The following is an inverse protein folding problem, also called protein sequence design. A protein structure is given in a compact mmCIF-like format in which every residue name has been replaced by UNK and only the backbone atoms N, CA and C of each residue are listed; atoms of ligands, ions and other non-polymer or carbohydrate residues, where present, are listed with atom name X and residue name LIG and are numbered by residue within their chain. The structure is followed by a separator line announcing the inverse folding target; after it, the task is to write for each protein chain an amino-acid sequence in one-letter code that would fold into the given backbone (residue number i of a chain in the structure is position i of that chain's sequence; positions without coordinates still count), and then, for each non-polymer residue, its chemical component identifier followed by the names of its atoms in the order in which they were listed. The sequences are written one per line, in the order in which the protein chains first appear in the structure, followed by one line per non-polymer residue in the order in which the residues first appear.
data_IF_729016859430
#
_entry.id   IF_729016859430
#
_cell.length_a   1.000
_cell.length_b   1.000
_cell.length_c   1.000
_cell.angle_alpha   90.00
_cell.angle_beta   90.00
_cell.angle_gamma   90.00
#
_symmetry.space_group_name_H-M   'P 1'
#
loop_
_entity.id
_entity.type
_entity.pdbx_description
1 polymer ?
#
# COMPACT_ATOMS: atom_id res chain seq x y z
N UNK A 1 -36.38 29.68 35.55
CA UNK A 1 -35.31 29.21 34.47
C UNK A 1 -34.17 28.12 35.14
N UNK A 2 -33.87 27.19 34.34
CA UNK A 2 -34.30 25.84 34.57
C UNK A 2 -32.53 25.59 34.69
N UNK A 3 -31.71 24.93 35.70
CA UNK A 3 -30.42 24.52 36.06
C UNK A 3 -30.19 23.33 35.70
N UNK A 4 -29.32 23.08 34.23
CA UNK A 4 -29.31 21.85 33.27
C UNK A 4 -28.04 21.19 34.48
N UNK A 5 -28.42 20.21 34.96
CA UNK A 5 -27.49 19.01 35.58
C UNK A 5 -26.66 18.15 34.31
N UNK A 6 -25.70 18.41 34.14
CA UNK A 6 -25.29 16.94 33.07
C UNK A 6 -24.85 15.67 33.84
N UNK A 7 -25.48 15.00 33.61
CA UNK A 7 -24.97 13.55 34.12
C UNK A 7 -23.93 12.95 33.36
N UNK A 8 -22.56 13.19 33.81
CA UNK A 8 -21.40 12.52 33.30
C UNK A 8 -21.85 11.02 33.58
N UNK A 9 -22.26 10.13 32.64
CA UNK A 9 -22.03 8.42 32.67
C UNK A 9 -20.74 7.89 32.28
N UNK A 10 -20.01 7.55 33.41
CA UNK A 10 -18.42 6.80 32.96
C UNK A 10 -19.17 5.54 32.39
N UNK A 11 -18.94 4.78 31.74
CA UNK A 11 -18.53 3.92 31.03
C UNK A 11 -17.44 3.12 31.14
N UNK A 12 -17.43 2.59 32.73
CA UNK A 12 -16.20 1.67 33.20
C UNK A 12 -16.26 0.43 32.16
N UNK A 13 -15.49 0.30 31.18
CA UNK A 13 -15.28 -1.24 30.82
C UNK A 13 -14.46 -2.02 31.38
N UNK A 14 -15.04 -2.81 32.16
CA UNK A 14 -14.33 -3.43 33.13
C UNK A 14 -13.95 -5.43 32.18
N UNK A 15 -12.58 -5.11 31.39
CA UNK A 15 -12.22 -6.27 30.78
C UNK A 15 -11.63 -7.01 31.85
N UNK A 16 -12.54 -7.95 32.04
CA UNK A 16 -12.00 -9.33 32.90
C UNK A 16 -11.12 -10.23 31.48
N UNK A 17 -9.99 -10.10 32.09
CA UNK A 17 -8.82 -11.02 31.45
C UNK A 17 -8.69 -12.10 32.32
N UNK A 18 -9.82 -13.19 31.26
CA UNK A 18 -9.85 -14.49 32.17
C UNK A 18 -8.00 -15.35 31.55
N UNK A 19 -7.06 -15.29 32.49
CA UNK A 19 -5.89 -16.30 32.43
C UNK A 19 -6.42 -17.57 32.56
N UNK A 20 -7.07 -18.64 31.93
CA UNK A 20 -7.03 -20.02 32.32
C UNK A 20 -5.49 -20.76 31.11
N UNK A 21 -4.49 -20.57 32.09
CA UNK A 21 -4.44 -21.94 32.73
C UNK A 21 -3.58 -23.26 31.86
N UNK A 22 -2.70 -23.65 31.95
CA UNK A 22 -1.74 -24.70 31.97
C UNK A 22 -2.32 -26.03 30.75
N UNK A 23 -1.72 -25.89 29.52
CA UNK A 23 -1.67 -27.08 28.85
C UNK A 23 -0.70 -27.81 29.03
N UNK A 24 -0.59 -29.15 29.39
CA UNK A 24 0.51 -29.98 29.57
C UNK A 24 1.03 -30.26 27.98
N UNK A 25 2.54 -30.29 28.20
CA UNK A 25 3.53 -30.34 27.51
C UNK A 25 3.10 -31.65 27.06
N UNK A 26 2.35 -31.52 25.42
CA UNK A 26 2.41 -33.46 24.62
C UNK A 26 3.85 -32.61 23.91
N UNK A 27 4.74 -33.81 24.24
CA UNK A 27 6.04 -33.83 23.24
C UNK A 27 5.64 -33.80 21.78
N UNK A 28 5.79 -32.84 21.46
CA UNK A 28 5.95 -32.67 19.73
C UNK A 28 6.42 -33.84 19.05
N UNK A 29 5.59 -34.54 18.52
CA UNK A 29 5.82 -35.99 17.44
C UNK A 29 6.79 -35.36 16.58
N UNK A 30 7.78 -34.76 16.39
CA UNK A 30 8.77 -34.55 15.36
C UNK A 30 7.81 -36.13 14.00
N UNK A 31 6.67 -34.86 13.36
CA UNK A 31 6.37 -35.33 12.56
C UNK A 31 7.14 -36.34 11.40
N UNK A 32 7.10 -37.53 10.79
CA UNK A 32 8.08 -38.08 10.23
C UNK A 32 8.00 -37.78 8.81
N UNK A 33 8.61 -37.04 8.70
CA UNK A 33 8.44 -36.93 6.63
C UNK A 33 8.09 -37.37 5.65
N UNK A 34 8.48 -38.75 5.95
CA UNK A 34 8.20 -40.03 4.76
C UNK A 34 6.91 -40.19 5.03
N UNK A 35 5.80 -40.02 5.84
CA UNK A 35 4.25 -40.53 5.27
C UNK A 35 2.82 -39.09 4.98
N UNK A 36 3.48 -38.89 3.66
CA UNK A 36 3.04 -37.98 2.88
C UNK A 36 1.59 -37.91 2.89
N UNK A 37 0.83 -39.13 3.14
CA UNK A 37 -0.13 -39.71 2.52
C UNK A 37 -1.04 -38.82 4.37
N UNK A 38 -0.40 -38.48 5.19
CA UNK A 38 -0.80 -37.92 6.52
C UNK A 38 -0.67 -36.71 6.62
N UNK A 39 0.18 -35.61 5.55
CA UNK A 39 -0.18 -34.16 5.47
C UNK A 39 -1.48 -33.62 5.22
N UNK A 40 -1.21 -32.31 5.77
CA UNK A 40 -2.32 -31.60 5.60
C UNK A 40 -2.76 -31.24 3.97
N UNK A 41 -4.04 -31.04 4.10
CA UNK A 41 -4.67 -31.13 2.42
C UNK A 41 -4.17 -29.30 2.43
N UNK A 42 -3.48 -29.04 0.98
CA UNK A 42 -3.66 -28.08 0.37
C UNK A 42 -4.75 -27.26 0.12
N UNK A 43 -4.46 -25.89 -0.37
CA UNK A 43 -5.34 -24.97 -1.25
C UNK A 43 -5.95 -25.68 -2.21
N UNK A 44 -6.23 -26.44 -2.74
CA UNK A 44 -6.68 -27.08 -3.70
C UNK A 44 -6.26 -26.75 -4.88
N UNK A 45 -6.96 -26.34 -6.50
CA UNK A 45 -6.64 -26.00 -7.31
C UNK A 45 -6.34 -24.36 -7.24
N UNK A 46 -5.24 -24.05 -7.83
CA UNK A 46 -4.90 -22.59 -7.28
C UNK A 46 -4.25 -22.29 -9.32
N UNK A 47 -4.51 -20.83 -9.51
CA UNK A 47 -3.86 -20.53 -10.69
C UNK A 47 -2.69 -20.20 -10.36
N UNK A 48 -1.85 -19.84 -11.91
CA UNK A 48 -0.34 -19.51 -11.21
C UNK A 48 -0.71 -17.61 -11.90
N UNK A 49 -1.70 -17.23 -12.05
CA UNK A 49 -2.23 -16.11 -12.53
C UNK A 49 -3.66 -15.95 -12.41
N UNK A 50 -3.67 -14.61 -12.27
CA UNK A 50 -5.22 -13.66 -12.38
C UNK A 50 -4.95 -12.74 -12.93
N UNK A 51 -6.20 -12.38 -14.43
CA UNK A 51 -6.15 -11.18 -15.01
C UNK A 51 -5.34 -11.01 -15.95
N UNK A 52 -5.27 -10.61 -16.70
CA UNK A 52 -4.89 -10.69 -18.23
C UNK A 52 -3.07 -9.83 -18.51
N UNK A 53 -2.41 -11.06 -19.03
CA UNK A 53 -0.55 -10.62 -18.63
C UNK A 53 -0.48 -9.24 -20.03
N UNK A 54 -1.13 -8.94 -20.58
CA UNK A 54 -0.67 -7.52 -21.09
C UNK A 54 -0.23 -6.48 -20.91
N UNK A 55 0.78 -6.02 -20.07
CA UNK A 55 0.90 -4.55 -19.69
C UNK A 55 0.25 -3.65 -20.42
N UNK A 56 -0.48 -3.13 -19.47
CA UNK A 56 -1.66 -1.82 -19.24
C UNK A 56 -0.46 -0.77 -19.26
N UNK A 57 -0.48 -0.50 -21.01
CA UNK A 57 0.55 0.47 -21.50
C UNK A 57 -0.25 2.02 -21.09
N UNK A 58 -1.50 1.94 -20.40
CA UNK A 58 -2.31 3.28 -19.80
C UNK A 58 -1.91 3.44 -18.70
N UNK A 59 -0.97 2.78 -17.52
CA UNK A 59 -1.17 3.15 -16.49
C UNK A 59 -0.12 3.68 -16.03
N UNK A 60 -0.90 4.83 -15.25
CA UNK A 60 0.00 5.85 -14.42
C UNK A 60 1.32 5.57 -13.96
N UNK A 61 2.56 5.84 -13.85
CA UNK A 61 3.81 5.15 -13.05
C UNK A 61 3.33 6.22 -12.06
N UNK A 62 3.85 5.97 -11.19
CA UNK A 62 4.49 6.96 -9.71
C UNK A 62 5.22 7.21 -9.88
N UNK A 63 5.50 8.54 -9.70
CA UNK A 63 6.97 8.99 -9.38
C UNK A 63 7.79 8.33 -8.30
N UNK A 64 8.72 8.03 -8.62
CA UNK A 64 9.37 7.59 -7.00
C UNK A 64 9.90 8.72 -6.80
N UNK A 65 9.63 9.95 -6.98
CA UNK A 65 10.35 11.18 -6.60
C UNK A 65 9.49 11.93 -5.63
N UNK A 66 10.33 11.71 -4.05
CA UNK A 66 9.82 13.19 -3.26
C UNK A 66 9.59 14.84 -3.53
N UNK A 67 10.74 15.15 -4.64
CA UNK A 67 10.29 16.29 -5.82
C UNK A 67 9.42 16.39 -6.72
N UNK A 68 8.43 16.08 -6.50
CA UNK A 68 7.35 16.44 -7.44
C UNK A 68 7.63 17.39 -8.24
N UNK A 69 7.90 18.99 -7.70
CA UNK A 69 8.14 19.68 -8.46
C UNK A 69 9.42 19.99 -9.41
N UNK A 70 9.94 19.17 -9.34
CA UNK A 70 11.27 18.98 -10.12
C UNK A 70 10.62 18.21 -12.08
N UNK A 71 9.53 17.78 -11.69
CA UNK A 71 8.90 17.00 -12.94
C UNK A 71 7.33 17.15 -13.37
N UNK A 72 7.14 19.11 -12.74
CA UNK A 72 5.69 19.24 -13.00
C UNK A 72 5.71 21.15 -13.25
N UNK A 73 5.21 21.62 -13.88
CA UNK A 73 4.94 23.41 -14.09
C UNK A 73 5.15 23.84 -12.68
N UNK A 74 5.33 23.54 -11.38
CA UNK A 74 4.84 24.37 -10.16
C UNK A 74 6.73 24.47 -9.88
N UNK A 75 6.49 25.75 -9.04
CA UNK A 75 7.19 26.25 -8.17
C UNK A 75 8.02 24.97 -7.27
N UNK A 76 9.38 25.19 -6.75
CA UNK A 76 10.20 24.24 -5.67
C UNK A 76 9.30 24.85 -4.63
N UNK A 77 8.87 24.28 -3.47
CA UNK A 77 9.15 24.53 -2.20
C UNK A 77 10.00 25.51 -1.54
N UNK A 78 9.94 26.91 -1.20
CA UNK A 78 11.08 28.32 -0.58
C UNK A 78 11.07 27.34 0.67
N UNK A 79 10.33 27.10 1.33
CA UNK A 79 10.39 26.92 2.87
C UNK A 79 10.24 27.88 3.76
N UNK A 80 9.15 28.65 2.72
CA UNK A 80 9.24 30.38 3.63
C UNK A 80 7.57 29.72 4.37
N UNK A 81 6.93 29.22 4.30
CA UNK A 81 5.29 28.70 4.97
C UNK A 81 5.80 27.35 5.06
N UNK A 82 5.79 26.35 4.29
CA UNK A 82 5.87 24.90 4.93
C UNK A 82 6.93 24.51 4.90
N UNK A 83 6.45 23.57 6.31
CA UNK A 83 7.96 22.72 6.63
C UNK A 83 9.20 22.03 5.56
N UNK A 84 10.34 22.66 4.95
CA UNK A 84 10.70 22.35 4.12
C UNK A 84 12.52 21.73 4.99
N UNK A 85 13.03 20.76 5.03
CA UNK A 85 14.60 20.63 5.30
C UNK A 85 14.71 21.33 6.61
N UNK A 86 14.01 21.55 7.83
CA UNK A 86 13.39 21.78 8.64
C UNK A 86 13.62 23.82 9.05
N UNK A 87 13.51 24.46 7.90
CA UNK A 87 12.96 25.95 8.03
C UNK A 87 11.34 25.57 7.50
N UNK A 88 10.90 26.65 7.57
CA UNK A 88 9.06 27.22 7.41
C UNK A 88 8.61 27.57 8.86
N UNK A 89 7.51 27.55 8.63
CA UNK A 89 6.56 27.88 10.01
C UNK A 89 5.41 26.89 10.35
N UNK A 90 5.21 26.01 8.88
CA UNK A 90 4.16 25.45 9.03
C UNK A 90 4.18 24.19 9.02
N UNK A 91 3.95 23.16 9.68
CA UNK A 91 3.28 21.74 9.33
C UNK A 91 2.53 21.42 7.90
N UNK A 92 2.35 20.98 7.52
CA UNK A 92 1.22 19.96 6.62
C UNK A 92 0.54 19.07 6.50
N UNK A 93 -0.41 18.71 6.07
CA UNK A 93 -1.06 17.41 5.95
C UNK A 93 -2.02 17.60 4.27
N UNK A 94 -1.31 17.25 2.90
CA UNK A 94 -1.89 17.01 2.01
C UNK A 94 -2.29 15.02 2.13
N UNK A 95 -3.90 15.06 0.82
CA UNK A 95 -3.88 14.00 0.53
C UNK A 95 -3.05 13.73 -0.51
N UNK A 96 -2.46 12.53 -0.79
CA UNK A 96 -1.64 11.59 -1.06
C UNK A 96 -1.77 10.33 -1.26
N UNK A 97 -1.05 9.59 -2.51
CA UNK A 97 -1.01 8.29 -2.18
C UNK A 97 -2.38 7.37 -2.89
N UNK A 98 -2.55 5.98 -2.84
CA UNK A 98 -3.69 5.48 -3.87
C UNK A 98 -4.83 5.99 -2.58
N UNK A 99 -5.71 6.08 -3.54
CA UNK A 99 -7.85 6.93 -3.19
C UNK A 99 -8.32 5.83 -3.64
N UNK A 100 -9.54 6.21 -3.24
CA UNK A 100 -10.28 5.51 -4.04
C UNK A 100 -11.83 6.83 -4.97
N UNK A 101 -12.13 6.34 -6.32
CA UNK A 101 -13.26 7.20 -6.35
C UNK A 101 -14.05 7.86 -5.74
N UNK A 102 -14.59 9.14 -5.55
CA UNK A 102 -15.63 9.81 -4.23
C UNK A 102 -14.55 9.99 -3.01
N UNK A 103 -13.36 9.77 -2.81
CA UNK A 103 -12.97 9.96 -1.29
C UNK A 103 -12.59 11.20 -1.30
N UNK A 104 -12.95 11.85 -0.01
CA UNK A 104 -12.48 13.22 0.33
C UNK A 104 -11.05 13.05 0.65
N UNK A 105 -10.17 14.35 -0.33
CA UNK A 105 -9.02 15.05 -0.06
C UNK A 105 -9.52 16.52 0.68
N UNK A 106 -8.37 16.28 1.69
CA UNK A 106 -7.94 17.46 2.49
C UNK A 106 -6.62 18.10 2.63
N UNK A 107 -6.53 19.64 3.30
CA UNK A 107 -5.64 20.35 3.07
C UNK A 107 -5.91 20.63 4.80
N UNK A 108 -4.62 20.22 5.53
CA UNK A 108 -4.46 21.02 6.81
C UNK A 108 -3.36 21.35 7.19
N UNK A 109 -3.17 22.47 8.27
CA UNK A 109 -1.84 23.28 8.57
C UNK A 109 -2.17 23.23 10.28
N UNK A 110 -0.73 23.14 10.34
CA UNK A 110 -0.78 23.19 12.13
C UNK A 110 0.46 23.80 12.32
N UNK A 111 0.35 24.87 13.37
CA UNK A 111 1.70 25.70 13.57
C UNK A 111 2.03 24.87 15.34
N UNK A 112 3.20 24.98 15.11
CA UNK A 112 3.83 24.66 16.12
C UNK A 112 3.95 25.22 17.01
N UNK A 113 3.91 26.63 17.47
CA UNK A 113 3.97 27.26 18.13
C UNK A 113 2.48 27.62 18.87
N UNK A 114 2.72 27.85 20.37
CA UNK A 114 1.64 28.11 21.42
C UNK A 114 0.37 28.97 20.97
N UNK A 115 1.06 30.55 20.46
CA UNK A 115 0.32 31.27 20.05
C UNK A 115 -0.08 31.46 18.46
N UNK A 116 0.15 30.33 18.07
CA UNK A 116 -0.59 30.29 16.36
C UNK A 116 0.77 30.88 15.56
N UNK A 117 0.51 30.99 14.30
CA UNK A 117 1.32 31.48 13.05
C UNK A 117 0.56 32.51 12.32
N UNK A 118 0.60 33.52 12.13
CA UNK A 118 0.18 34.63 11.73
C UNK A 118 0.09 35.05 10.16
N UNK A 119 -0.17 34.56 9.33
CA UNK A 119 0.44 34.38 7.45
C UNK A 119 -0.59 35.84 6.95
N UNK A 120 -1.89 35.77 7.06
CA UNK A 120 -2.30 37.03 6.46
C UNK A 120 -2.39 37.06 4.93
N UNK A 121 -2.62 35.48 4.99
CA UNK A 121 -2.70 35.57 3.61
C UNK A 121 -3.84 34.64 2.16
N UNK A 122 -3.58 34.62 1.10
CA UNK A 122 -4.76 33.81 0.15
C UNK A 122 -3.70 32.66 -0.20
N UNK A 123 -4.54 31.22 -0.05
CA UNK A 123 -4.29 30.08 0.30
C UNK A 123 -4.87 29.37 -0.98
N UNK A 124 -3.66 29.36 -2.20
CA UNK A 124 -4.51 28.83 -3.70
C UNK A 124 -4.60 27.14 -3.52
N UNK A 125 -5.54 26.77 -4.07
CA UNK A 125 -5.80 25.09 -3.47
C UNK A 125 -6.15 24.14 -5.14
N UNK A 126 -5.69 23.85 -5.48
CA UNK A 126 -5.67 23.16 -6.70
C UNK A 126 -5.34 21.83 -6.73
N UNK A 127 -6.85 21.14 -7.67
CA UNK A 127 -6.60 19.64 -8.23
C UNK A 127 -6.39 19.31 -9.82
N UNK A 128 -5.44 18.96 -10.29
CA UNK A 128 -5.29 18.76 -11.63
C UNK A 128 -5.69 17.52 -12.35
N UNK A 129 -5.74 17.43 -13.01
CA UNK A 129 -6.04 15.77 -13.73
C UNK A 129 -4.39 15.86 -14.74
N UNK A 130 -3.94 14.46 -14.60
CA UNK A 130 -2.89 14.32 -15.62
C UNK A 130 -2.77 13.45 -16.50
N UNK A 131 -2.46 13.79 -17.74
CA UNK A 131 -2.16 12.66 -18.29
C UNK A 131 -0.84 11.73 -18.34
N UNK A 132 0.05 13.24 -18.06
CA UNK A 132 1.39 12.89 -17.32
C UNK A 132 2.37 13.96 -16.58
N UNK A 133 2.96 13.37 -15.27
CA UNK A 133 3.16 14.26 -14.87
C UNK A 133 3.87 16.00 -14.98
N UNK A 134 4.10 15.93 -16.36
CA UNK A 134 4.43 17.07 -17.35
C UNK A 134 2.73 17.75 -17.58
N UNK A 135 1.82 17.46 -18.25
CA UNK A 135 0.82 17.61 -18.93
C UNK A 135 -0.59 17.74 -17.92
N UNK A 136 -1.21 18.82 -17.70
CA UNK A 136 -2.29 19.13 -17.05
C UNK A 136 -3.74 18.88 -18.29
N UNK A 137 -4.16 17.51 -17.87
CA UNK A 137 -5.41 17.07 -18.59
C UNK A 137 -6.45 18.28 -18.46
N UNK A 138 -7.06 18.28 -16.96
CA UNK A 138 -7.95 18.95 -16.74
C UNK A 138 -7.60 19.35 -15.01
N UNK A 139 -7.79 20.74 -15.16
CA UNK A 139 -8.04 21.54 -13.74
C UNK A 139 -9.39 21.49 -12.76
N UNK A 140 -9.84 20.78 -12.38
CA UNK A 140 -10.81 20.33 -11.17
C UNK A 140 -11.33 21.53 -10.37
N UNK A 141 -10.33 21.65 -10.05
CA UNK A 141 -10.65 22.24 -8.34
C UNK A 141 -9.51 23.49 -8.51
N UNK A 142 -10.04 24.86 -8.65
CA UNK A 142 -8.77 25.63 -8.77
C UNK A 142 -9.83 26.83 -7.40
N UNK A 143 -9.58 26.63 -5.88
CA UNK A 143 -10.31 27.94 -5.14
C UNK A 143 -9.20 28.43 -4.33
N UNK A 144 -9.45 29.38 -3.64
CA UNK A 144 -8.58 30.27 -2.63
C UNK A 144 -9.49 30.43 -1.25
N UNK A 145 -8.53 29.94 -0.19
CA UNK A 145 -8.97 30.16 1.11
C UNK A 145 -7.65 31.21 2.40
N UNK A 146 -8.47 32.06 2.46
CA UNK A 146 -7.87 33.24 3.16
C UNK A 146 -7.52 32.79 4.69
N UNK A 147 -6.48 32.87 4.90
CA UNK A 147 -6.03 31.98 6.28
C UNK A 147 -4.94 33.49 6.73
N UNK A 148 -5.53 33.78 7.94
CA UNK A 148 -5.24 34.75 9.00
C UNK A 148 -4.26 34.60 10.11
N UNK A 149 -4.57 33.12 10.82
CA UNK A 149 -3.95 32.77 11.43
C UNK A 149 -4.54 31.33 11.60
N UNK A 150 -3.08 30.55 11.99
CA UNK A 150 -2.97 28.85 11.85
C UNK A 150 -2.60 28.77 13.44
N UNK A 151 -3.70 27.84 14.02
CA UNK A 151 -2.97 27.18 15.53
C UNK A 151 -2.54 25.74 15.03
N UNK A 152 -3.32 25.19 16.27
CA UNK A 152 -2.53 23.70 16.54
C UNK A 152 -2.75 22.43 15.24
N UNK A 153 -3.90 22.73 14.54
CA UNK A 153 -4.24 21.74 13.38
C UNK A 153 -5.75 22.38 12.76
N UNK A 154 -5.75 22.92 12.11
CA UNK A 154 -6.32 23.39 11.18
C UNK A 154 -6.92 22.97 9.93
N UNK A 155 -7.99 22.49 9.63
CA UNK A 155 -8.53 22.00 8.20
C UNK A 155 -9.03 23.17 7.90
N UNK A 156 -8.04 23.50 6.38
CA UNK A 156 -8.61 24.63 5.70
C UNK A 156 -9.48 24.23 4.30
N UNK A 157 -9.05 23.09 4.03
CA UNK A 157 -9.94 22.91 2.75
C UNK A 157 -10.38 21.58 2.91
N UNK A 158 -11.35 20.91 2.35
CA UNK A 158 -12.19 19.59 1.66
C UNK A 158 -12.71 19.74 0.68
N UNK A 159 -12.44 18.55 -0.52
CA UNK A 159 -13.42 18.37 -1.26
C UNK A 159 -13.72 16.79 -1.83
N UNK A 160 -14.21 16.28 -2.67
CA UNK A 160 -14.33 14.92 -2.81
C UNK A 160 -13.48 15.38 -4.41
N UNK A 161 -12.54 13.40 -4.48
CA UNK A 161 -12.11 13.01 -5.74
C UNK A 161 -13.17 12.99 -7.12
N UNK A 162 -13.17 13.25 -8.47
CA UNK A 162 -14.01 12.56 -9.03
C UNK A 162 -14.29 11.41 -8.77
N UNK A 163 -15.44 11.43 -9.89
CA UNK A 163 -15.55 9.72 -10.03
C UNK A 163 -15.51 8.88 -10.82
N UNK A 164 -13.91 8.59 -11.23
CA UNK A 164 -12.59 8.28 -12.04
C UNK A 164 -11.82 7.40 -11.60
N UNK A 165 -11.54 6.39 -12.41
CA UNK A 165 -10.51 5.46 -12.39
C UNK A 165 -9.52 5.56 -13.07
N UNK A 166 -8.55 4.83 -12.79
CA UNK A 166 -6.90 5.02 -13.80
C UNK A 166 -6.98 6.11 -13.80
N UNK A 167 -6.82 7.02 -13.05
CA UNK A 167 -6.73 9.03 -12.62
C UNK A 167 -5.81 8.98 -12.22
N UNK A 168 -5.04 10.01 -12.54
CA UNK A 168 -3.85 10.61 -11.69
C UNK A 168 -4.23 12.12 -11.51
N UNK A 169 -4.14 12.25 -9.75
CA UNK A 169 -4.45 13.88 -9.51
C UNK A 169 -2.81 14.54 -8.86
N UNK A 170 -2.54 16.01 -9.16
CA UNK A 170 -2.19 16.37 -8.48
C UNK A 170 -2.71 17.31 -7.62
N UNK A 171 -2.68 17.56 -6.27
CA UNK A 171 -3.26 18.45 -5.20
C UNK A 171 -1.85 19.53 -5.16
N UNK A 172 -1.91 21.14 -5.17
CA UNK A 172 -1.12 21.71 -5.10
C UNK A 172 -2.16 22.67 -4.45
N UNK A 173 -1.04 23.55 -3.21
CA UNK A 173 -1.30 23.89 -2.45
C UNK A 173 -0.33 25.45 -2.34
N UNK A 174 -0.84 26.64 -2.95
CA UNK A 174 0.32 27.76 -3.07
C UNK A 174 0.00 29.29 -2.19
N UNK A 175 0.95 29.15 -1.53
CA UNK A 175 0.83 30.56 -0.56
C UNK A 175 0.94 31.90 -1.73
N UNK A 176 0.19 32.69 -1.70
CA UNK A 176 0.11 34.07 -2.49
C UNK A 176 0.11 35.40 -1.63
N UNK A 177 1.18 36.02 -2.15
CA UNK A 177 1.33 37.42 -1.20
C UNK A 177 0.24 38.29 -1.86
N UNK A 178 0.35 39.92 -0.99
CA UNK A 178 -0.94 40.61 -1.82
C UNK A 178 -0.60 41.41 -3.27
N UNK A 179 0.10 40.76 -3.93
CA UNK A 179 0.27 41.23 -5.08
C UNK A 179 -0.53 39.84 -5.93
N UNK A 180 -0.45 38.44 -5.71
CA UNK A 180 -1.00 37.05 -5.88
C UNK A 180 0.15 36.69 -6.43
N UNK A 181 1.38 36.72 -6.23
CA UNK A 181 2.63 36.23 -6.70
C UNK A 181 2.84 34.41 -5.48
N UNK A 182 3.06 33.65 -5.99
CA UNK A 182 3.32 32.70 -5.33
C UNK A 182 4.68 32.81 -4.65
N UNK A 183 4.34 32.52 -2.91
CA UNK A 183 5.71 32.67 -1.90
C UNK A 183 6.13 31.09 -1.94
N UNK A 184 5.39 30.49 -1.53
CA UNK A 184 5.55 28.98 -1.60
C UNK A 184 4.51 28.17 -2.22
N UNK A 185 4.94 26.49 -2.08
CA UNK A 185 4.29 25.77 -2.65
C UNK A 185 4.44 24.56 -1.98
N UNK A 186 3.65 23.85 -1.48
CA UNK A 186 2.68 21.96 -2.32
C UNK A 186 2.39 21.69 -2.49
N UNK A 187 3.21 19.90 -3.02
CA UNK A 187 2.41 19.62 -4.12
C UNK A 187 2.31 18.06 -3.57
N UNK A 188 1.43 17.12 -4.27
CA UNK A 188 0.86 15.65 -3.95
C UNK A 188 0.67 15.01 -5.04
N UNK A 189 0.97 14.07 -5.00
CA UNK A 189 0.33 13.31 -6.12
C UNK A 189 -0.63 12.29 -5.68
N UNK A 190 -1.83 12.13 -6.09
CA UNK A 190 -3.19 11.30 -5.82
C UNK A 190 -3.42 10.18 -7.42
N UNK A 191 -3.53 9.14 -6.67
CA UNK A 191 -3.73 8.48 -7.84
C UNK A 191 -4.71 7.06 -7.53
N UNK A 192 -5.68 7.01 -8.09
CA UNK A 192 -7.30 6.61 -8.05
C UNK A 192 -7.03 5.02 -9.17
N UNK A 193 -6.55 4.16 -8.60
CA UNK A 193 -6.70 2.97 -9.83
C UNK A 193 -7.98 2.62 -9.94
N UNK A 194 -8.03 2.08 -10.95
CA UNK A 194 -9.27 1.00 -10.98
C UNK A 194 -8.83 -0.43 -10.10
N UNK A 195 -10.18 -0.72 -9.49
CA UNK A 195 -10.75 -1.97 -9.31
C UNK A 195 -10.57 -3.34 -9.66
N UNK A 196 -9.03 -3.64 -9.48
CA UNK A 196 -8.72 -4.88 -10.75
C UNK A 196 -7.07 -5.36 -10.05
N UNK A 197 -7.71 -6.48 -9.67
CA UNK A 197 -6.15 -7.58 -9.35
C UNK A 197 -5.25 -8.20 -10.64
N UNK A 198 -4.26 -7.71 -11.18
CA UNK A 198 -3.94 -8.45 -12.01
C UNK A 198 -2.65 -8.68 -11.92
N UNK A 199 -1.89 -10.35 -11.68
CA UNK A 199 -0.80 -10.40 -11.37
C UNK A 199 -0.53 -11.72 -11.83
N UNK A 200 0.95 -12.58 -12.06
CA UNK A 200 1.43 -13.79 -12.17
C UNK A 200 2.40 -14.50 -11.12
N UNK A 201 2.68 -15.26 -10.61
CA UNK A 201 3.71 -16.13 -10.04
C UNK A 201 3.93 -17.15 -11.07
N UNK A 202 5.13 -17.09 -11.10
CA UNK A 202 6.67 -18.17 -11.64
C UNK A 202 7.34 -18.81 -10.94
N UNK A 203 7.96 -20.08 -11.21
CA UNK A 203 9.32 -20.12 -10.77
C UNK A 203 10.70 -19.77 -11.69
N UNK A 204 11.94 -19.36 -11.60
CA UNK A 204 12.83 -18.68 -12.54
C UNK A 204 13.25 -20.31 -13.23
N UNK A 205 12.84 -21.70 -13.21
CA UNK A 205 12.84 -23.07 -13.55
C UNK A 205 11.36 -23.65 -13.42
N UNK A 206 11.11 -24.56 -14.17
CA UNK A 206 10.19 -25.74 -14.07
C UNK A 206 10.93 -26.94 -13.47
N UNK A 207 12.03 -27.26 -13.66
CA UNK A 207 12.48 -28.72 -13.14
C UNK A 207 14.35 -28.28 -12.62
N UNK A 208 13.77 -28.81 -10.68
CA UNK A 208 15.40 -28.61 -10.46
C UNK A 208 16.08 -29.81 -10.35
N UNK A 209 17.29 -30.02 -10.57
CA UNK A 209 17.85 -31.31 -9.49
C UNK A 209 17.76 -31.19 -8.20
N UNK A 210 17.68 -32.38 -7.42
CA UNK A 210 17.83 -32.82 -5.94
C UNK A 210 19.24 -32.36 -5.26
N UNK A 211 20.10 -31.90 -5.96
CA UNK A 211 21.08 -30.99 -5.58
C UNK A 211 21.12 -29.54 -5.59
N UNK A 212 20.03 -28.95 -6.20
CA UNK A 212 19.62 -28.09 -5.93
C UNK A 212 19.09 -27.18 -4.68
N UNK A 213 19.88 -26.02 -3.75
CA UNK A 213 18.74 -25.98 -2.37
C UNK A 213 17.81 -24.70 -2.86
N UNK A 214 17.74 -24.12 -3.55
CA UNK A 214 17.13 -22.91 -3.74
C UNK A 214 16.21 -22.97 -5.03
N UNK A 215 15.34 -22.06 -5.29
CA UNK A 215 14.71 -21.29 -6.24
C UNK A 215 14.40 -20.29 -5.96
N UNK A 216 14.02 -19.48 -7.65
CA UNK A 216 14.30 -18.04 -7.77
C UNK A 216 12.21 -17.79 -7.75
N UNK A 217 11.06 -18.00 -6.90
CA UNK A 217 9.46 -17.55 -7.00
C UNK A 217 10.00 -15.85 -7.47
N UNK A 218 9.14 -15.60 -8.40
CA UNK A 218 9.20 -14.32 -9.58
C UNK A 218 7.32 -14.18 -9.57
N UNK A 219 6.98 -13.08 -8.77
CA UNK A 219 5.73 -12.45 -8.79
C UNK A 219 6.00 -11.48 -9.72
N UNK A 220 5.13 -10.91 -10.25
CA UNK A 220 4.61 -10.13 -12.02
C UNK A 220 3.44 -9.37 -11.48
N UNK A 221 3.41 -7.88 -11.10
CA UNK A 221 2.16 -6.77 -11.11
C UNK A 221 1.92 -6.66 -12.86
N UNK A 222 0.65 -6.93 -13.11
CA UNK A 222 0.50 -6.25 -14.35
C UNK A 222 -0.95 -5.48 -14.29
N UNK A 223 -1.25 -5.20 -12.78
CA UNK A 223 -2.25 -4.87 -12.51
C UNK A 223 -2.34 -3.18 -12.34
N UNK A 224 -3.16 -1.98 -12.15
CA UNK A 224 -3.88 -0.94 -12.25
C UNK A 224 -3.14 -0.64 -10.88
N UNK A 225 -3.13 -1.45 -10.03
CA UNK A 225 -3.08 -1.35 -8.49
C UNK A 225 -1.63 -1.50 -8.19
N UNK A 226 -1.51 -1.45 -6.86
CA UNK A 226 -0.32 -1.85 -6.04
C UNK A 226 -0.87 -3.05 -5.75
N UNK A 227 0.28 -4.03 -5.14
CA UNK A 227 -0.04 -5.57 -4.71
C UNK A 227 0.78 -5.50 -3.36
N UNK A 228 0.12 -5.80 -2.09
CA UNK A 228 0.11 -5.54 -0.96
C UNK A 228 0.64 -7.20 -0.49
N UNK A 229 1.81 -7.64 0.02
CA UNK A 229 2.01 -9.22 0.58
C UNK A 229 3.30 -9.50 1.35
N UNK A 230 3.34 -10.46 1.56
CA UNK A 230 4.46 -10.56 3.15
C UNK A 230 5.50 -11.42 2.20
N UNK A 231 6.63 -11.67 3.03
CA UNK A 231 7.88 -12.46 2.91
C UNK A 231 7.28 -14.23 2.93
N UNK A 232 6.15 -14.48 3.69
CA UNK A 232 5.47 -15.88 3.43
C UNK A 232 5.12 -16.29 2.62
N UNK A 233 5.63 -17.84 2.63
CA UNK A 233 4.82 -18.68 1.52
C UNK A 233 4.71 -20.24 1.73
N UNK A 234 3.70 -20.91 0.99
CA UNK A 234 3.73 -22.43 1.56
C UNK A 234 4.35 -23.25 0.47
N UNK A 235 4.72 -24.39 0.95
CA UNK A 235 5.27 -25.33 -0.48
C UNK A 235 4.40 -26.42 -0.12
N UNK A 236 3.46 -26.46 -1.35
CA UNK A 236 2.94 -28.12 -1.51
C UNK A 236 3.56 -28.88 -2.42
N UNK A 237 3.31 -30.18 -2.26
CA UNK A 237 3.53 -31.76 -2.84
C UNK A 237 2.67 -32.03 -3.34
N UNK A 238 2.41 -32.95 -4.86
CA UNK A 238 1.10 -33.12 -5.35
C UNK A 238 1.56 -35.09 -5.13
N UNK A 239 0.81 -35.70 -3.82
CA UNK A 239 0.58 -36.54 -3.64
C UNK A 239 -0.64 -37.29 -3.64
N UNK A 240 -0.44 -38.41 -4.93
CA UNK A 240 -1.53 -39.28 -5.30
C UNK A 240 -2.54 -38.35 -6.00
N UNK A 241 -2.38 -37.25 -6.40
CA UNK A 241 -3.09 -36.05 -7.56
C UNK A 241 -3.51 -35.39 -6.84
N UNK A 242 -3.73 -35.25 -5.07
CA UNK A 242 -3.89 -34.45 -4.01
C UNK A 242 -3.17 -33.41 -3.70
N UNK A 243 -3.12 -31.99 -3.60
CA UNK A 243 -2.01 -31.53 -3.23
C UNK A 243 -2.00 -31.39 -1.21
N UNK A 244 -0.86 -31.44 -1.32
CA UNK A 244 -0.56 -31.85 0.25
C UNK A 244 0.29 -30.89 0.84
N UNK A 245 0.06 -29.83 2.26
CA UNK A 245 1.20 -28.96 2.53
C UNK A 245 2.79 -29.44 3.49
N UNK A 246 3.65 -29.57 2.64
CA UNK A 246 4.79 -29.64 3.21
C UNK A 246 4.82 -29.60 4.66
N UNK A 247 5.34 -30.60 5.79
CA UNK A 247 5.63 -29.57 7.01
C UNK A 247 7.07 -28.96 6.94
N UNK A 248 7.72 -27.86 6.81
CA UNK A 248 8.69 -27.28 6.74
C UNK A 248 8.30 -26.29 8.18
N UNK A 249 9.93 -26.64 8.77
CA UNK A 249 9.76 -25.31 9.48
C UNK A 249 10.69 -24.34 9.43
N UNK A 250 9.04 -23.42 8.57
CA UNK A 250 9.84 -22.29 8.07
C UNK A 250 9.60 -20.88 9.08
N UNK A 251 10.70 -19.96 8.94
CA UNK A 251 10.51 -18.71 9.21
C UNK A 251 10.63 -17.62 8.73
N UNK A 252 9.55 -16.68 8.71
CA UNK A 252 10.10 -15.62 8.17
C UNK A 252 9.86 -14.30 8.90
N UNK A 253 10.54 -12.94 8.10
CA UNK A 253 10.48 -11.85 8.96
C UNK A 253 9.12 -11.59 8.61
N UNK A 254 7.95 -10.70 9.71
CA UNK A 254 6.72 -10.46 9.46
C UNK A 254 6.67 -8.63 8.85
N UNK A 255 6.88 -8.77 7.94
CA UNK A 255 7.02 -7.17 7.63
C UNK A 255 5.96 -7.51 5.73
N UNK A 256 5.50 -6.01 5.54
CA UNK A 256 4.58 -5.59 4.63
C UNK A 256 5.40 -4.79 3.26
N UNK A 257 5.35 -5.84 2.48
CA UNK A 257 5.84 -5.57 0.60
C UNK A 257 4.68 -4.86 -0.08
N UNK A 258 5.17 -3.96 -0.55
CA UNK A 258 4.41 -3.33 -1.59
C UNK A 258 5.05 -3.06 -3.36
N UNK A 259 4.50 -4.13 -4.06
CA UNK A 259 4.85 -3.76 -5.45
C UNK A 259 3.71 -3.14 -6.81
N UNK A 260 4.85 -2.39 -7.09
CA UNK A 260 4.14 -1.13 -7.85
C UNK A 260 4.13 -1.86 -8.88
N UNK A 261 3.03 -0.99 -9.78
CA UNK A 261 2.43 -1.44 -11.16
C UNK A 261 3.65 -1.78 -12.04
N UNK A 262 3.50 -2.61 -12.89
CA UNK A 262 4.67 -3.26 -13.94
C UNK A 262 5.73 -3.46 -13.22
N UNK A 263 5.85 -3.84 -12.22
CA UNK A 263 7.13 -4.04 -11.08
C UNK A 263 7.04 -5.84 -11.55
N UNK A 264 8.55 -6.53 -10.83
CA UNK A 264 8.66 -7.65 -10.71
C UNK A 264 9.27 -7.58 -9.13
N UNK A 265 8.89 -8.42 -8.31
CA UNK A 265 9.61 -8.87 -7.20
C UNK A 265 9.91 -10.37 -7.40
N UNK A 266 11.71 -10.80 -6.65
CA UNK A 266 11.81 -11.78 -6.82
C UNK A 266 12.20 -12.52 -5.16
N UNK A 267 12.46 -13.56 -4.68
CA UNK A 267 12.13 -13.87 -3.48
C UNK A 267 12.98 -15.27 -3.78
N UNK A 268 13.97 -15.43 -2.91
CA UNK A 268 14.64 -17.43 -2.59
C UNK A 268 13.43 -18.04 -2.17
N UNK A 269 13.56 -18.98 -2.56
CA UNK A 269 12.71 -20.29 -1.63
C UNK A 269 13.56 -21.36 -1.13
N UNK A 270 13.98 -21.99 -0.61
CA UNK A 270 14.80 -23.41 -0.28
C UNK A 270 14.19 -24.36 -0.33
N UNK A 271 14.56 -25.24 -0.97
CA UNK A 271 14.36 -26.39 -1.79
C UNK A 271 14.76 -27.66 -1.08
N UNK A 272 16.16 -27.50 -0.11
CA UNK A 272 16.83 -28.13 0.42
C UNK A 272 16.63 -29.55 0.67
N UNK A 273 15.55 -29.13 1.12
CA UNK A 273 14.61 -30.68 2.43
C UNK A 273 13.49 -31.02 2.03
N UNK A 274 13.15 -30.96 0.14
CA UNK A 274 12.54 -31.45 -0.57
C UNK A 274 13.13 -32.82 -1.49
N UNK A 275 12.65 -33.65 -0.93
CA UNK A 275 12.91 -34.59 -2.11
C UNK A 275 12.10 -35.00 -3.87
N UNK A 276 12.75 -35.92 -4.44
CA UNK A 276 11.97 -35.53 -5.89
C UNK A 276 10.60 -35.89 -5.81
N UNK A 277 9.93 -35.12 -6.40
CA UNK A 277 8.30 -34.82 -6.85
C UNK A 277 7.91 -33.56 -7.46
N UNK A 278 6.63 -33.06 -8.01
CA UNK A 278 5.77 -32.64 -8.17
C UNK A 278 5.41 -31.31 -6.78
N UNK A 279 5.66 -29.82 -7.07
CA UNK A 279 5.90 -29.19 -6.04
C UNK A 279 5.11 -27.75 -6.63
N UNK A 280 4.46 -27.03 -5.65
CA UNK A 280 4.35 -25.39 -6.16
C UNK A 280 4.73 -24.87 -4.66
N UNK A 281 4.65 -23.39 -5.22
CA UNK A 281 4.79 -22.57 -4.15
C UNK A 281 3.56 -21.87 -4.27
N UNK A 282 3.27 -21.36 -2.77
CA UNK A 282 2.06 -20.36 -2.56
C UNK A 282 2.05 -19.49 -2.14
N UNK A 283 1.32 -18.69 -2.64
CA UNK A 283 1.69 -17.11 -2.19
C UNK A 283 0.53 -16.57 -2.30
N UNK A 284 -0.20 -15.74 -0.97
CA UNK A 284 -0.98 -14.64 -0.53
C UNK A 284 -0.54 -13.21 -1.45
N UNK A 285 -1.61 -12.64 -2.22
CA UNK A 285 -1.58 -11.37 -2.45
C UNK A 285 -2.60 -10.81 -2.55
N UNK A 286 -2.49 -9.16 -1.87
CA UNK A 286 -3.70 -8.47 -2.05
C UNK A 286 -3.46 -6.95 -3.03
N UNK A 287 -4.64 -6.21 -3.72
CA UNK A 287 -4.64 -5.26 -3.71
C UNK A 287 -4.33 -4.34 -2.38
N UNK A 288 -3.26 -3.46 -2.72
CA UNK A 288 -2.98 -2.45 -1.33
C UNK A 288 -4.24 -1.43 -1.37
N UNK A 289 -4.96 -1.06 -0.37
CA UNK A 289 -5.71 -0.41 0.05
C UNK A 289 -7.40 -0.70 -0.57
N UNK A 290 -7.22 -2.12 -1.25
CA UNK A 290 -8.07 -2.68 -1.11
C UNK A 290 -9.03 -3.60 -0.57
N UNK A 291 -10.41 -4.24 -0.59
CA UNK A 291 -10.76 -5.60 -0.42
C UNK A 291 -10.66 -6.62 -1.48
N UNK A 292 -9.46 -6.68 -2.19
CA UNK A 292 -9.20 -7.76 -3.22
C UNK A 292 -7.78 -8.65 -3.14
N UNK A 293 -8.07 -9.69 -3.19
CA UNK A 293 -7.27 -10.43 -2.48
C UNK A 293 -7.09 -11.89 -3.61
N UNK A 294 -6.27 -12.54 -3.94
CA UNK A 294 -5.47 -13.98 -4.31
C UNK A 294 -4.79 -14.63 -3.51
N UNK A 295 -4.95 -15.80 -4.07
CA UNK A 295 -4.01 -17.14 -3.56
C UNK A 295 -3.66 -17.32 -4.98
N UNK A 296 -2.30 -17.23 -5.28
CA UNK A 296 -1.46 -17.70 -6.33
C UNK A 296 -0.73 -18.73 -6.31
N UNK A 297 -0.01 -19.90 -6.99
CA UNK A 297 0.95 -20.61 -6.89
C UNK A 297 1.67 -21.45 -8.39
N UNK A 298 2.99 -21.16 -7.78
CA UNK A 298 3.87 -21.61 -9.00
C UNK A 298 4.49 -23.03 -8.92
N UNK A 299 4.07 -23.84 -10.06
CA UNK A 299 4.71 -25.36 -9.90
C UNK A 299 6.11 -25.23 -10.27
N UNK A 300 6.67 -26.83 -9.72
CA UNK A 300 7.79 -27.02 -10.18
C UNK A 300 8.10 -28.67 -10.13
N UNK A 301 8.99 -29.05 -10.29
CA UNK A 301 9.41 -30.75 -10.43
C UNK A 301 10.76 -30.58 -9.75
N UNK A 302 11.05 -31.47 -8.67
CA UNK A 302 12.28 -31.96 -8.28
C UNK A 302 12.87 -33.44 -9.01
N UNK A 303 14.20 -33.58 -9.69
CA UNK A 303 14.16 -34.98 -10.28
C UNK A 303 15.91 -35.51 -9.66
#
# INVERSE_FOLDING_TARGET
MPVKILLRYTFILLTAVILVSCGQGTSEKKVNSKDEDNWETGHGELLSQIGDVQENENTVQFPDTEDLWKVTEYNAPTGKWFLENGEGQLGYGLAMGIKRPNDDFEVRLFAHEEDGVTMDRDIRIQLTKRESLKEIEETIVDDFVYVETVFEDEQIYVNALPNEENVAYILTVEVLNQKGEVEDTRISYIYVPSEELNAAIKTDKNNYANSDSELTLILENYGPTYLFFGKSYTVEKKVKGIWKTVPLELAFEDIGLNLSVNKTFEQQVSIEELDSGTYRVVKDIQASNMELSATLAAEFTIE
#
